data_IF_124427386830
#
_entry.id   IF_124427386830
#
_cell.length_a   1.000
_cell.length_b   1.000
_cell.length_c   1.000
_cell.angle_alpha   90.00
_cell.angle_beta   90.00
_cell.angle_gamma   90.00
#
_symmetry.space_group_name_H-M   'P 1'
#
loop_
_entity.id
_entity.type
_entity.pdbx_description
1 polymer ?
#
# COMPACT_ATOMS: atom_id res chain seq x y z
N UNK A 1 -9.62 8.81 16.37
CA UNK A 1 -9.13 10.53 16.29
C UNK A 1 -8.36 9.93 15.17
N UNK A 2 -7.19 8.94 15.26
CA UNK A 2 -6.38 8.49 13.78
C UNK A 2 -6.85 7.38 13.35
N UNK A 3 -6.79 7.48 12.45
CA UNK A 3 -7.23 6.81 11.01
C UNK A 3 -6.26 6.14 10.11
N UNK A 4 -5.64 4.64 10.33
CA UNK A 4 -5.16 4.49 8.72
C UNK A 4 -5.80 4.26 7.99
N UNK A 5 -5.67 4.57 6.69
CA UNK A 5 -6.69 4.48 5.37
C UNK A 5 -5.73 3.36 4.51
N UNK A 6 -6.13 2.58 4.07
CA UNK A 6 -5.73 1.55 3.13
C UNK A 6 -6.60 1.51 2.01
N UNK A 7 -6.65 2.61 1.00
CA UNK A 7 -7.48 2.97 0.09
C UNK A 7 -7.14 1.53 -0.95
N UNK A 8 -6.12 1.01 -0.90
CA UNK A 8 -5.89 0.06 -1.84
C UNK A 8 -5.39 -1.23 -0.37
N UNK A 9 -6.66 -2.07 -0.05
CA UNK A 9 -6.78 -2.98 1.36
C UNK A 9 -6.15 -4.02 1.27
N UNK A 10 -5.31 -4.42 0.04
CA UNK A 10 -4.60 -5.71 0.37
C UNK A 10 -2.69 -5.13 -0.09
N UNK A 11 -2.44 -6.16 0.85
CA UNK A 11 -0.94 -6.40 0.23
C UNK A 11 -0.28 -7.82 -0.78
N UNK A 12 -0.44 -7.53 -2.07
CA UNK A 12 -0.16 -8.35 -3.22
C UNK A 12 0.57 -9.40 -2.62
N UNK A 13 0.02 -10.71 -3.49
CA UNK A 13 1.08 -11.73 -3.37
C UNK A 13 2.49 -11.50 -4.08
N UNK A 14 3.76 -11.62 -3.53
CA UNK A 14 4.59 -11.58 -4.47
C UNK A 14 5.63 -10.30 -3.49
N UNK A 15 4.34 -9.11 -3.00
CA UNK A 15 5.41 -8.01 -2.13
C UNK A 15 6.32 -8.12 -1.92
N UNK A 16 7.05 -7.37 -1.80
CA UNK A 16 8.65 -7.32 -1.14
C UNK A 16 8.72 -6.26 -0.57
N UNK A 17 8.85 -5.28 0.54
CA UNK A 17 9.27 -3.95 0.98
C UNK A 17 8.59 -3.49 2.33
N UNK A 18 8.85 -2.13 2.73
CA UNK A 18 7.83 -1.43 3.86
C UNK A 18 6.98 -1.02 3.29
N UNK A 19 5.45 -0.95 3.75
CA UNK A 19 4.34 -0.73 3.55
C UNK A 19 4.27 1.00 3.48
N UNK A 20 3.37 1.69 2.71
CA UNK A 20 3.26 2.77 2.81
C UNK A 20 2.06 2.88 4.06
N UNK A 21 1.52 3.66 4.29
CA UNK A 21 0.50 4.06 5.39
C UNK A 21 0.18 5.70 5.15
N UNK A 22 -1.22 5.24 4.73
CA UNK A 22 -2.15 6.55 4.36
C UNK A 22 -2.76 7.09 5.78
N UNK A 23 -2.47 8.08 6.51
CA UNK A 23 -2.95 8.67 8.11
C UNK A 23 -3.22 9.97 8.26
N UNK A 24 -4.44 9.52 8.31
CA UNK A 24 -5.50 10.97 8.84
C UNK A 24 -6.13 11.22 10.36
N UNK A 25 -6.19 12.51 10.50
CA UNK A 25 -6.16 12.80 12.20
C UNK A 25 -7.70 13.36 11.85
N UNK A 26 -8.35 12.64 12.47
CA UNK A 26 -10.04 12.94 12.72
C UNK A 26 -10.20 13.70 13.67
N UNK A 27 -9.33 13.75 15.07
CA UNK A 27 -9.76 14.14 16.09
C UNK A 27 -9.22 15.60 16.07
N UNK A 28 -10.11 16.91 17.03
CA UNK A 28 -10.37 17.89 17.38
C UNK A 28 -8.59 18.95 17.87
N UNK A 29 -7.64 17.58 18.18
CA UNK A 29 -6.38 17.67 18.79
C UNK A 29 -5.29 17.37 18.03
N UNK A 30 -4.19 18.11 17.67
CA UNK A 30 -2.96 17.02 17.30
C UNK A 30 -2.79 15.71 18.06
N UNK A 31 -2.05 14.66 17.02
CA UNK A 31 -2.09 13.51 17.93
C UNK A 31 -0.18 13.71 17.03
N UNK A 32 0.62 12.91 18.04
CA UNK A 32 1.87 12.98 18.48
C UNK A 32 2.10 11.42 17.59
N UNK A 33 2.98 10.99 16.58
CA UNK A 33 3.18 9.76 16.67
C UNK A 33 4.86 9.81 16.42
N UNK A 34 5.01 8.48 17.46
CA UNK A 34 6.36 7.98 17.34
C UNK A 34 6.94 7.04 16.65
N UNK A 35 8.02 7.08 16.20
CA UNK A 35 9.04 6.48 15.69
C UNK A 35 8.80 4.68 16.55
N UNK A 36 8.40 3.76 15.66
CA UNK A 36 8.43 2.62 16.38
C UNK A 36 7.15 2.23 17.49
N UNK A 37 6.36 2.96 17.18
CA UNK A 37 4.92 2.82 18.18
C UNK A 37 4.09 1.56 17.43
N UNK A 38 3.49 0.70 17.38
CA UNK A 38 2.31 -0.11 17.13
C UNK A 38 1.77 0.75 16.32
N UNK A 39 1.31 0.44 15.16
CA UNK A 39 0.43 1.71 14.56
C UNK A 39 -0.56 1.18 13.06
N UNK A 40 -0.15 0.04 13.23
CA UNK A 40 -1.56 -1.21 12.31
C UNK A 40 -1.20 -2.76 12.66
N UNK A 41 -1.98 -3.36 12.12
CA UNK A 41 -1.60 -4.83 12.55
C UNK A 41 -2.02 -5.38 11.18
N UNK A 42 -1.40 -6.40 10.27
CA UNK A 42 -1.14 -7.56 9.03
C UNK A 42 -2.52 -8.70 9.26
N UNK A 43 -3.10 -8.71 8.92
CA UNK A 43 -4.31 -9.71 8.79
C UNK A 43 -3.97 -10.57 7.02
N UNK A 44 -3.76 -11.98 7.28
CA UNK A 44 -3.00 -13.20 6.70
C UNK A 44 -4.18 -13.93 5.78
N UNK A 45 -4.28 -13.51 4.30
CA UNK A 45 -5.43 -14.27 3.43
C UNK A 45 -5.15 -15.30 3.05
N UNK A 46 -5.33 -16.58 3.01
CA UNK A 46 -4.84 -17.85 1.97
C UNK A 46 -5.15 -17.66 0.87
N UNK A 47 -4.29 -17.41 -0.52
CA UNK A 47 -5.05 -17.60 -1.76
C UNK A 47 -5.28 -19.30 -2.29
N UNK A 48 -6.38 -19.21 -2.98
CA UNK A 48 -6.81 -20.55 -3.69
C UNK A 48 -5.98 -21.47 -4.13
N UNK A 49 -4.99 -20.95 -5.02
CA UNK A 49 -4.01 -21.36 -5.20
C UNK A 49 -2.55 -20.43 -5.92
N UNK A 50 -1.32 -20.63 -5.87
CA UNK A 50 -0.35 -19.33 -6.18
C UNK A 50 -0.78 -18.32 -7.45
N UNK A 51 -0.05 -17.48 -7.46
CA UNK A 51 -0.97 -16.00 -7.80
C UNK A 51 0.05 -16.64 -9.62
N UNK A 52 -0.42 -16.63 -10.38
CA UNK A 52 0.42 -16.57 -11.62
C UNK A 52 1.33 -15.97 -12.05
N UNK A 53 0.49 -14.54 -11.85
CA UNK A 53 1.39 -13.34 -11.91
C UNK A 53 1.57 -12.46 -10.95
N UNK A 54 2.62 -12.68 -9.61
CA UNK A 54 2.76 -12.45 -8.70
C UNK A 54 3.44 -11.07 -8.36
N UNK A 55 2.84 -10.05 -8.09
CA UNK A 55 3.33 -8.53 -7.67
C UNK A 55 5.13 -8.39 -8.05
N UNK A 56 5.09 -7.60 -8.69
CA UNK A 56 6.71 -7.36 -9.31
C UNK A 56 7.11 -8.03 -10.48
N UNK A 57 6.00 -8.85 -10.84
CA UNK A 57 6.43 -9.40 -12.35
C UNK A 57 6.04 -8.24 -13.46
N UNK A 58 7.02 -8.44 -14.62
CA UNK A 58 6.94 -7.98 -15.44
C UNK A 58 5.60 -7.65 -16.03
N UNK A 59 4.79 -8.60 -16.17
CA UNK A 59 3.25 -8.51 -16.83
C UNK A 59 2.02 -7.79 -15.98
N UNK A 60 2.70 -8.24 -14.82
CA UNK A 60 1.58 -7.63 -13.21
C UNK A 60 1.45 -6.18 -13.33
N UNK A 61 2.82 -5.20 -14.16
CA UNK A 61 3.00 -3.85 -14.09
C UNK A 61 3.41 -3.08 -12.53
N UNK A 62 3.57 -3.72 -11.96
CA UNK A 62 3.72 -3.21 -10.27
C UNK A 62 4.91 -2.20 -10.34
N UNK A 63 4.50 -1.38 -9.16
CA UNK A 63 4.85 0.20 -9.18
C UNK A 63 5.97 0.20 -8.26
N UNK A 64 5.56 -0.43 -6.83
CA UNK A 64 6.18 0.13 -5.83
C UNK A 64 7.68 -1.62 -5.14
N UNK A 65 7.42 -2.43 -5.64
CA UNK A 65 7.94 -4.07 -5.22
C UNK A 65 9.63 -3.14 -4.79
N UNK A 66 10.13 -3.66 -4.32
CA UNK A 66 11.34 -3.18 -3.24
C UNK A 66 11.40 -2.27 -2.42
N UNK A 67 10.24 -1.63 -2.66
CA UNK A 67 10.05 0.51 -1.64
C UNK A 67 10.35 0.10 0.11
N UNK A 68 11.57 1.34 0.28
CA UNK A 68 12.09 1.11 1.12
C UNK A 68 11.70 2.28 2.11
N UNK A 69 10.10 3.14 1.75
CA UNK A 69 9.93 4.15 2.50
C UNK A 69 8.56 4.81 2.04
N UNK A 70 8.06 5.56 2.00
CA UNK A 70 6.57 6.00 1.84
C UNK A 70 6.81 6.49 0.20
N UNK A 71 7.19 5.50 -1.00
CA UNK A 71 7.61 5.81 -1.89
C UNK A 71 6.35 7.19 -2.85
N UNK A 72 6.56 7.82 -3.12
CA UNK A 72 5.48 9.30 -3.86
C UNK A 72 4.57 8.11 -4.72
N UNK A 73 3.13 9.02 -4.69
CA UNK A 73 2.39 8.20 -6.26
C UNK A 73 3.56 7.78 -7.50
N UNK A 74 2.85 7.12 -7.93
CA UNK A 74 3.06 6.25 -9.61
C UNK A 74 2.49 6.47 -10.38
N UNK A 75 0.81 6.94 -9.85
CA UNK A 75 -0.21 7.18 -10.54
C UNK A 75 -0.11 7.55 -12.08
N UNK A 76 0.69 7.98 -12.62
CA UNK A 76 1.24 8.77 -14.14
C UNK A 76 1.39 7.95 -14.64
N UNK A 77 2.37 6.66 -14.14
CA UNK A 77 2.55 5.67 -15.00
C UNK A 77 1.62 4.85 -15.41
N UNK A 78 1.57 4.57 -16.98
CA UNK A 78 0.36 3.70 -17.38
C UNK A 78 -0.99 4.52 -16.99
N UNK A 79 -0.94 5.67 -16.96
CA UNK A 79 -2.24 6.74 -16.79
C UNK A 79 -2.57 6.57 -18.17
N UNK A 80 -3.95 5.97 -18.43
CA UNK A 80 -5.13 5.80 -19.08
C UNK A 80 -6.32 6.76 -19.05
N UNK A 81 -6.62 7.63 -19.91
CA UNK A 81 -7.70 8.57 -19.98
C UNK A 81 -8.61 8.35 -21.28
N UNK A 82 -9.50 7.82 -21.20
CA UNK A 82 -10.19 7.51 -22.35
C UNK A 82 -11.05 8.84 -22.81
N UNK A 83 -10.98 9.19 -24.02
CA UNK A 83 -11.75 10.76 -24.92
C UNK A 83 -13.52 10.24 -24.87
N UNK A 84 -13.76 10.73 -23.97
CA UNK A 84 -15.62 10.68 -24.27
C UNK A 84 -15.90 12.17 -24.78
#
# INVERSE_FOLDING_TARGET
GLVTHSTAGFIDPGFSGHVTLELSNLATLPIKLWPGMKIGQLCMFRLTSPAEHPYGSERYGSRYQGQRGPTASRSFLNFHRTQV
#
